data_IF_462288057602
#
_entry.id   IF_462288057602
#
_cell.length_a   1.000
_cell.length_b   1.000
_cell.length_c   1.000
_cell.angle_alpha   90.00
_cell.angle_beta   90.00
_cell.angle_gamma   90.00
#
_symmetry.space_group_name_H-M   'P 1'
#
loop_
_entity.id
_entity.type
_entity.pdbx_description
1 polymer ?
#
# COMPACT_ATOMS: atom_id res chain seq x y z
N UNK A 1 20.73 2.25 -15.47
CA UNK A 1 19.47 2.53 -15.64
C UNK A 1 18.36 1.62 -15.82
N UNK A 2 18.44 0.46 -15.93
CA UNK A 2 17.46 -0.50 -16.36
C UNK A 2 17.08 -1.40 -14.78
N UNK A 3 18.33 -1.32 -14.10
CA UNK A 3 18.97 -2.23 -13.04
C UNK A 3 17.95 -1.95 -11.92
N UNK A 4 17.51 -0.49 -11.68
CA UNK A 4 16.48 -0.45 -10.40
C UNK A 4 15.33 -0.34 -11.01
N UNK A 5 14.80 -0.45 -12.52
CA UNK A 5 13.40 -0.26 -12.57
C UNK A 5 13.04 -1.73 -12.23
N UNK A 6 13.96 -2.99 -12.96
CA UNK A 6 13.57 -4.28 -12.91
C UNK A 6 13.35 -4.21 -11.22
N UNK A 7 14.28 -3.43 -10.15
CA UNK A 7 14.50 -4.24 -9.08
C UNK A 7 13.02 -4.00 -8.54
N UNK A 8 12.44 -2.09 -8.88
CA UNK A 8 11.34 -2.06 -8.37
C UNK A 8 9.81 -2.74 -8.84
N UNK A 9 10.03 -2.99 -10.05
CA UNK A 9 9.17 -4.11 -10.58
C UNK A 9 8.90 -5.46 -10.19
N UNK A 10 10.09 -5.66 -9.52
CA UNK A 10 9.74 -7.24 -8.85
C UNK A 10 9.41 -7.18 -7.34
N UNK A 11 9.67 -5.93 -6.91
CA UNK A 11 9.32 -5.82 -5.25
C UNK A 11 7.56 -5.66 -5.38
N UNK A 12 7.51 -5.13 -6.17
CA UNK A 12 5.59 -4.68 -6.48
C UNK A 12 4.85 -5.28 -7.07
N UNK A 13 5.66 -6.30 -7.88
CA UNK A 13 4.83 -7.78 -8.17
C UNK A 13 5.01 -9.01 -7.05
N UNK A 14 5.99 -9.17 -6.62
CA UNK A 14 5.75 -9.72 -5.03
C UNK A 14 5.26 -9.32 -4.08
N UNK A 15 5.14 -8.08 -3.99
CA UNK A 15 4.04 -7.20 -2.67
C UNK A 15 2.67 -7.41 -2.89
N UNK A 16 2.40 -7.08 -4.61
CA UNK A 16 0.84 -7.54 -5.28
C UNK A 16 0.38 -9.28 -4.47
N UNK A 17 1.08 -9.39 -5.34
CA UNK A 17 0.92 -11.08 -5.24
C UNK A 17 1.24 -11.59 -3.77
N UNK A 18 1.79 -11.58 -3.04
CA UNK A 18 1.91 -11.74 -1.41
C UNK A 18 0.38 -10.92 -0.81
N UNK A 19 -0.38 -10.03 -1.40
CA UNK A 19 -1.74 -9.71 -0.71
C UNK A 19 -2.88 -10.12 -1.41
N UNK A 20 -2.83 -11.04 -2.23
CA UNK A 20 -3.30 -12.00 -3.14
C UNK A 20 -3.80 -12.80 -2.38
N UNK A 21 -2.49 -13.24 -1.88
CA UNK A 21 -1.88 -14.90 -1.36
C UNK A 21 -2.90 -15.26 0.34
N UNK A 22 -2.96 -13.85 1.02
CA UNK A 22 -3.40 -14.03 2.13
C UNK A 22 -4.64 -14.52 2.45
N UNK A 23 -4.47 -15.78 3.39
CA UNK A 23 -5.80 -16.46 3.63
C UNK A 23 -7.00 -15.19 4.18
N UNK A 24 -8.15 -15.27 4.14
CA UNK A 24 -8.81 -14.15 4.46
C UNK A 24 -9.35 -14.58 5.98
N UNK A 25 -9.42 -13.40 6.71
CA UNK A 25 -9.02 -13.99 8.08
C UNK A 25 -10.39 -14.57 8.93
N UNK A 26 -11.60 -14.58 8.13
CA UNK A 26 -12.53 -15.47 7.86
C UNK A 26 -12.40 -17.30 8.08
N UNK A 27 -11.63 -17.10 7.13
CA UNK A 27 -11.31 -19.19 6.80
C UNK A 27 -10.56 -19.37 7.87
N UNK A 28 -9.43 -18.26 8.67
CA UNK A 28 -8.81 -18.82 9.68
C UNK A 28 -9.69 -18.92 11.21
N UNK A 29 -10.76 -18.32 11.18
CA UNK A 29 -12.04 -18.22 12.22
C UNK A 29 -12.72 -19.16 12.16
N UNK A 30 -12.81 -20.18 10.94
CA UNK A 30 -13.39 -21.13 10.91
C UNK A 30 -12.60 -22.44 11.08
N UNK A 31 -11.66 -22.41 10.88
CA UNK A 31 -9.79 -23.06 11.16
C UNK A 31 -10.12 -23.50 12.63
N UNK A 32 -10.18 -22.10 13.50
CA UNK A 32 -9.97 -22.40 14.97
C UNK A 32 -11.15 -22.42 15.49
N UNK A 33 -11.99 -22.85 15.11
CA UNK A 33 -13.46 -22.82 15.13
C UNK A 33 -13.46 -24.31 15.26
N UNK A 34 -13.23 -25.04 14.04
CA UNK A 34 -13.30 -27.01 13.99
C UNK A 34 -12.25 -26.86 15.17
N UNK A 35 -11.07 -26.67 14.81
CA UNK A 35 -10.37 -27.27 15.92
C UNK A 35 -10.68 -26.66 17.48
N UNK A 36 -11.44 -26.62 17.84
CA UNK A 36 -12.44 -26.20 19.48
C UNK A 36 -13.69 -27.18 19.37
N UNK A 37 -14.19 -27.00 18.61
CA UNK A 37 -14.92 -28.28 18.35
C UNK A 37 -14.56 -29.74 18.45
N UNK A 38 -13.21 -29.89 17.76
CA UNK A 38 -12.82 -31.17 17.89
C UNK A 38 -12.46 -31.46 19.17
N UNK A 39 -11.84 -30.70 19.82
CA UNK A 39 -11.11 -30.66 21.24
C UNK A 39 -12.62 -30.97 22.23
N UNK A 40 -13.75 -30.13 22.19
CA UNK A 40 -14.90 -30.68 22.68
C UNK A 40 -14.98 -31.55 22.72
N UNK A 41 -15.48 -32.28 21.57
CA UNK A 41 -16.09 -33.66 20.69
C UNK A 41 -15.16 -34.80 21.46
N UNK A 42 -14.02 -34.60 21.80
CA UNK A 42 -12.82 -35.46 22.22
C UNK A 42 -13.11 -35.66 23.24
N UNK A 43 -13.45 -34.37 24.11
CA UNK A 43 -13.56 -34.63 25.90
C UNK A 43 -14.96 -35.00 25.86
N UNK A 44 -15.58 -35.00 25.47
CA UNK A 44 -17.10 -35.34 25.27
C UNK A 44 -17.33 -37.28 25.22
N UNK A 45 -16.16 -37.83 24.33
CA UNK A 45 -16.02 -39.23 23.96
C UNK A 45 -15.33 -39.68 25.56
N UNK A 46 -14.17 -38.92 26.15
CA UNK A 46 -14.00 -39.72 27.18
C UNK A 46 -14.39 -39.02 28.21
N UNK A 47 -15.78 -38.52 28.57
CA UNK A 47 -16.32 -38.53 29.47
C UNK A 47 -17.73 -39.26 29.07
N UNK A 48 -17.72 -39.98 28.46
CA UNK A 48 -18.74 -41.23 27.60
C UNK A 48 -20.16 -40.20 27.63
N UNK A 49 -20.29 -38.73 27.42
CA UNK A 49 -21.52 -37.96 26.89
C UNK A 49 -21.40 -37.78 25.34
N UNK A 50 -21.89 -39.57 24.98
CA UNK A 50 -22.50 -39.95 23.56
C UNK A 50 -23.03 -38.94 22.68
N UNK A 51 -23.95 -38.76 23.38
CA UNK A 51 -25.08 -37.79 22.25
C UNK A 51 -24.56 -36.34 22.39
N UNK A 52 -23.98 -35.97 23.55
CA UNK A 52 -23.48 -34.66 22.90
C UNK A 52 -22.26 -34.80 22.04
N UNK A 53 -21.11 -35.94 21.75
CA UNK A 53 -20.20 -36.15 20.86
C UNK A 53 -20.78 -36.61 19.66
N UNK A 54 -22.10 -36.84 19.04
CA UNK A 54 -22.61 -36.61 18.46
C UNK A 54 -23.32 -35.39 17.62
N UNK A 55 -23.78 -34.39 18.61
CA UNK A 55 -24.15 -33.08 18.23
C UNK A 55 -23.28 -32.13 17.97
N UNK A 56 -21.50 -32.63 18.75
CA UNK A 56 -20.75 -32.02 18.07
C UNK A 56 -19.61 -32.47 16.96
N UNK A 57 -20.11 -33.74 16.61
CA UNK A 57 -19.43 -33.97 15.27
C UNK A 57 -20.58 -33.80 14.25
N UNK A 58 -21.68 -33.41 14.19
CA UNK A 58 -22.70 -32.54 13.25
C UNK A 58 -22.45 -31.48 13.23
N UNK A 59 -21.95 -30.37 13.98
CA UNK A 59 -21.44 -29.37 13.96
C UNK A 59 -19.87 -29.54 13.38
N UNK A 60 -19.08 -29.88 13.56
CA UNK A 60 -17.80 -30.37 12.94
C UNK A 60 -17.81 -30.11 11.47
N UNK A 61 -19.24 -31.45 11.01
CA UNK A 61 -19.04 -31.63 9.83
C UNK A 61 -19.63 -30.34 9.22
N UNK A 62 -20.80 -29.45 9.47
CA UNK A 62 -21.31 -28.62 9.01
C UNK A 62 -20.08 -27.31 8.83
N UNK A 63 -18.85 -27.30 10.01
CA UNK A 63 -18.17 -26.25 9.80
C UNK A 63 -17.36 -26.11 8.71
N UNK A 64 -16.72 -27.96 8.82
CA UNK A 64 -16.18 -28.14 7.66
C UNK A 64 -16.99 -27.89 5.97
N UNK A 65 -17.95 -28.21 6.19
CA UNK A 65 -18.30 -27.91 4.88
C UNK A 65 -18.80 -26.44 4.32
N UNK A 66 -18.59 -25.42 5.45
CA UNK A 66 -18.77 -24.29 4.95
C UNK A 66 -17.46 -24.26 5.00
N UNK A 67 -16.34 -24.60 5.06
CA UNK A 67 -15.19 -23.94 5.53
C UNK A 67 -14.39 -24.38 3.33
N UNK A 68 -14.81 -25.51 3.22
CA UNK A 68 -14.91 -26.09 2.13
C UNK A 68 -15.54 -25.05 0.87
N UNK A 69 -16.80 -24.69 1.10
CA UNK A 69 -17.25 -23.53 0.07
C UNK A 69 -16.73 -22.37 0.05
N UNK A 70 -16.38 -22.06 1.04
CA UNK A 70 -15.76 -20.61 1.77
C UNK A 70 -14.55 -20.72 0.78
N UNK A 71 -13.34 -21.91 0.98
CA UNK A 71 -12.05 -21.53 0.62
C UNK A 71 -12.22 -22.26 -1.42
N UNK A 72 -13.15 -22.66 -1.85
CA UNK A 72 -13.39 -22.63 -3.23
C UNK A 72 -14.15 -21.85 -3.52
N UNK A 73 -14.95 -20.82 -3.10
CA UNK A 73 -15.66 -19.58 -3.77
C UNK A 73 -13.69 -18.64 -3.23
N UNK A 74 -12.66 -18.79 -2.50
CA UNK A 74 -12.07 -17.86 -2.20
C UNK A 74 -10.99 -17.81 -3.47
N UNK A 75 -10.46 -19.26 -3.98
CA UNK A 75 -9.70 -19.97 -4.86
C UNK A 75 -10.30 -19.45 -6.18
N UNK A 76 -11.39 -19.08 -6.24
CA UNK A 76 -12.09 -18.89 -7.86
C UNK A 76 -11.97 -17.74 -7.86
N UNK A 77 -12.49 -16.59 -6.62
CA UNK A 77 -11.83 -15.31 -6.62
C UNK A 77 -10.57 -15.09 -7.23
N UNK A 78 -9.43 -15.64 -6.86
CA UNK A 78 -8.22 -15.30 -6.54
C UNK A 78 -7.78 -15.68 -8.29
N UNK A 79 -8.39 -16.85 -8.51
CA UNK A 79 -8.28 -17.29 -10.40
C UNK A 79 -8.93 -16.69 -11.05
N UNK A 80 -9.40 -15.11 -10.83
CA UNK A 80 -10.38 -14.40 -11.61
C UNK A 80 -9.14 -13.00 -11.06
N UNK A 81 -8.87 -12.62 -10.24
CA UNK A 81 -8.22 -11.71 -9.92
C UNK A 81 -6.73 -11.86 -10.54
N UNK A 82 -6.54 -11.42 -12.15
CA UNK A 82 -5.34 -10.80 -12.41
C UNK A 82 -4.83 -9.58 -11.69
N UNK A 83 -3.87 -10.42 -10.70
CA UNK A 83 -3.02 -9.31 -10.32
C UNK A 83 -2.01 -8.39 -10.37
N UNK A 84 -2.90 -7.29 -11.41
CA UNK A 84 -2.24 -6.02 -11.98
C UNK A 84 -1.36 -5.34 -10.70
N UNK A 85 -0.16 -5.26 -11.41
CA UNK A 85 0.64 -3.89 -10.74
C UNK A 85 0.38 -2.15 -11.35
N UNK A 86 -0.25 -1.83 -10.35
CA UNK A 86 -0.68 -0.32 -10.55
C UNK A 86 0.50 1.21 -10.54
N UNK A 87 0.02 2.02 -10.66
CA UNK A 87 1.10 3.21 -10.63
C UNK A 87 0.82 3.17 -8.60
N UNK A 88 0.07 2.96 -7.90
CA UNK A 88 -0.08 3.13 -7.08
C UNK A 88 1.03 1.89 -6.21
N UNK A 89 0.86 0.50 -6.30
CA UNK A 89 1.86 0.09 -6.20
C UNK A 89 3.50 -0.21 -6.07
N UNK A 90 3.97 0.73 -7.33
CA UNK A 90 5.09 1.29 -7.79
C UNK A 90 5.39 2.63 -6.21
N UNK A 91 4.31 3.09 -6.78
CA UNK A 91 4.64 4.65 -5.05
C UNK A 91 4.89 4.38 -4.25
N UNK A 92 4.21 3.25 -3.60
CA UNK A 92 4.75 2.70 -2.27
C UNK A 92 5.68 1.89 -2.10
N UNK A 93 6.16 1.11 -2.87
CA UNK A 93 7.73 0.99 -2.92
C UNK A 93 8.56 2.03 -3.33
N UNK A 94 8.38 2.69 -3.73
CA UNK A 94 9.34 3.90 -4.07
C UNK A 94 9.84 4.51 -2.58
N UNK A 95 8.29 4.83 -1.97
CA UNK A 95 8.12 5.28 -0.73
C UNK A 95 9.18 4.47 0.43
N UNK A 96 9.15 3.11 0.34
CA UNK A 96 9.20 2.61 1.36
C UNK A 96 10.88 2.56 1.07
N UNK A 97 11.51 2.56 0.06
CA UNK A 97 12.63 2.90 -0.14
C UNK A 97 13.28 3.90 0.48
N UNK A 98 12.83 5.26 -0.09
CA UNK A 98 13.24 6.20 -0.01
C UNK A 98 12.94 7.18 1.12
N UNK A 99 12.14 6.71 1.89
CA UNK A 99 11.44 7.08 2.95
C UNK A 99 10.52 8.19 3.14
N UNK A 100 10.18 8.67 1.36
CA UNK A 100 9.50 9.69 0.84
C UNK A 100 8.58 9.46 0.05
N UNK A 101 6.82 9.66 0.95
CA UNK A 101 5.52 9.54 0.39
C UNK A 101 5.15 10.07 -1.17
N UNK A 102 5.21 9.34 -2.11
CA UNK A 102 5.29 9.72 -3.72
C UNK A 102 3.48 10.19 -3.41
N UNK A 103 2.36 9.90 -3.42
CA UNK A 103 1.18 10.29 -3.34
C UNK A 103 0.35 11.40 -2.49
N UNK A 104 1.75 12.04 -1.77
CA UNK A 104 1.46 13.24 -0.93
C UNK A 104 2.50 14.48 -2.00
N UNK A 105 3.22 13.74 -2.68
CA UNK A 105 4.07 14.77 -3.69
C UNK A 105 3.13 15.41 -4.72
N UNK A 106 2.29 14.36 -5.96
CA UNK A 106 1.68 15.30 -7.23
C UNK A 106 1.46 16.13 -7.14
N UNK A 107 -0.22 16.11 -6.35
CA UNK A 107 -0.78 17.43 -5.28
C UNK A 107 -0.49 18.39 -4.95
N UNK A 108 0.31 18.08 -3.80
CA UNK A 108 0.66 19.30 -2.35
C UNK A 108 2.12 19.41 -3.12
N UNK A 109 2.64 19.82 -3.99
CA UNK A 109 4.05 19.74 -4.99
C UNK A 109 3.41 20.81 -5.50
N UNK A 110 2.58 20.63 -6.66
CA UNK A 110 1.75 21.41 -7.50
C UNK A 110 1.10 22.79 -6.77
N UNK A 111 0.67 22.47 -5.71
CA UNK A 111 -0.36 23.55 -5.03
C UNK A 111 0.69 24.45 -4.50
N UNK A 112 1.90 23.70 -3.85
CA UNK A 112 2.89 24.27 -3.44
C UNK A 112 3.59 25.59 -4.69
N UNK A 113 4.31 24.81 -5.63
CA UNK A 113 4.28 25.82 -6.46
C UNK A 113 3.20 27.00 -7.42
N UNK A 114 2.84 27.09 -7.35
CA UNK A 114 1.24 27.75 -7.57
C UNK A 114 1.63 28.76 -6.38
N UNK A 115 1.50 28.51 -5.08
CA UNK A 115 1.83 29.67 -3.81
C UNK A 115 2.93 29.69 -3.63
N UNK A 116 3.94 29.64 -4.26
CA UNK A 116 5.39 29.56 -4.00
C UNK A 116 5.60 31.08 -3.51
N UNK A 117 5.34 32.05 -3.99
CA UNK A 117 5.46 33.27 -3.95
C UNK A 117 5.30 33.39 -2.67
N UNK A 118 3.87 33.62 -2.09
CA UNK A 118 2.97 33.58 -1.04
C UNK A 118 3.40 32.55 0.48
N UNK A 119 4.22 31.99 -0.14
CA UNK A 119 5.02 30.84 1.14
C UNK A 119 6.43 30.95 1.25
N UNK A 120 6.86 32.16 0.69
CA UNK A 120 7.95 33.00 0.67
C UNK A 120 8.18 33.92 1.43
N UNK A 121 6.68 34.73 0.89
CA UNK A 121 6.60 35.94 1.87
C UNK A 121 6.32 36.25 2.86
N UNK A 122 5.88 34.65 3.41
CA UNK A 122 5.44 34.44 4.95
C UNK A 122 6.51 34.52 6.35
N UNK A 123 7.96 34.56 5.23
CA UNK A 123 9.22 34.41 5.66
C UNK A 123 10.17 35.41 5.49
N UNK A 124 10.05 35.91 4.31
CA UNK A 124 10.63 37.42 3.89
C UNK A 124 10.40 38.59 3.79
N UNK A 125 10.41 39.38 4.36
CA UNK A 125 9.75 40.56 4.62
C UNK A 125 10.50 41.55 3.11
N UNK A 126 9.51 42.35 2.37
CA UNK A 126 10.05 42.22 0.87
C UNK A 126 10.67 42.11 -0.23
N UNK A 127 11.98 42.41 -0.99
CA UNK A 127 12.23 41.55 -1.66
C UNK A 127 11.71 40.98 -2.79
N UNK A 128 9.80 41.75 -3.32
CA UNK A 128 9.33 41.02 -4.10
C UNK A 128 10.17 40.54 -5.97
N UNK A 129 11.18 41.33 -6.27
CA UNK A 129 11.58 41.23 -7.27
C UNK A 129 12.26 39.26 -7.33
N UNK A 130 13.16 39.17 -6.02
CA UNK A 130 13.77 38.28 -5.45
C UNK A 130 12.96 37.15 -5.71
N UNK A 131 12.41 37.25 -4.70
CA UNK A 131 10.85 36.13 -4.59
C UNK A 131 10.65 35.57 -5.69
N UNK A 132 9.84 36.74 -7.00
CA UNK A 132 9.41 36.21 -8.05
C UNK A 132 10.26 35.55 -8.93
N UNK A 133 11.07 36.27 -9.19
CA UNK A 133 12.50 35.76 -10.03
C UNK A 133 12.69 34.09 -10.09
N UNK A 134 12.91 34.12 -8.43
CA UNK A 134 13.60 32.45 -7.93
C UNK A 134 12.15 31.64 -7.95
N UNK A 135 10.61 32.28 -7.75
CA UNK A 135 9.98 31.14 -7.65
C UNK A 135 9.25 30.86 -9.29
N UNK A 136 9.69 31.47 -10.18
CA UNK A 136 9.68 31.58 -11.56
C UNK A 136 10.93 30.59 -12.13
N UNK A 137 11.85 30.56 -11.20
CA UNK A 137 12.99 29.74 -11.50
C UNK A 137 12.79 28.09 -11.38
N UNK A 138 12.20 28.10 -10.47
CA UNK A 138 11.79 26.61 -9.42
C UNK A 138 10.43 26.53 -10.05
N UNK A 139 9.62 27.16 -10.60
CA UNK A 139 8.75 26.44 -11.61
C UNK A 139 9.11 26.04 -13.03
N UNK A 140 9.61 26.70 -13.50
CA UNK A 140 10.17 26.25 -15.08
C UNK A 140 10.93 24.75 -14.96
N UNK A 141 11.80 24.79 -13.83
CA UNK A 141 12.81 23.36 -13.55
C UNK A 141 11.91 22.51 -13.31
N UNK A 142 10.91 22.71 -12.61
CA UNK A 142 10.22 21.61 -12.34
C UNK A 142 8.94 21.29 -12.88
N UNK A 143 8.98 22.22 -14.07
CA UNK A 143 7.63 21.57 -15.30
C UNK A 143 8.93 21.10 -16.42
N UNK A 144 9.83 20.76 -15.89
CA UNK A 144 10.22 19.60 -16.89
C UNK A 144 11.04 20.78 -17.99
N UNK A 145 10.99 21.93 -17.96
CA UNK A 145 11.47 23.00 -19.35
C UNK A 145 13.00 23.38 -18.95
N UNK A 146 13.71 22.65 -18.20
CA UNK A 146 15.40 23.06 -18.20
C UNK A 146 15.97 21.78 -18.17
N UNK A 147 16.97 21.79 -18.59
CA UNK A 147 17.83 20.33 -18.74
C UNK A 147 18.39 19.75 -17.65
N UNK A 148 17.65 18.69 -17.21
CA UNK A 148 17.94 17.76 -15.99
C UNK A 148 19.60 17.88 -15.46
N UNK A 149 20.43 17.65 -16.43
CA UNK A 149 21.80 17.55 -16.12
C UNK A 149 22.48 19.09 -14.98
N UNK A 150 21.41 20.47 -14.75
CA UNK A 150 21.58 21.20 -14.36
C UNK A 150 20.81 21.53 -13.23
N UNK A 151 21.47 22.43 -11.68
CA UNK A 151 20.55 22.66 -10.70
C UNK A 151 19.35 23.19 -10.85
N UNK A 152 18.62 23.02 -10.14
CA UNK A 152 17.12 23.12 -9.82
C UNK A 152 17.40 24.82 -10.58
N UNK A 153 17.97 25.93 -9.67
CA UNK A 153 17.77 26.97 -9.68
C UNK A 153 19.53 27.25 -9.41
N UNK A 154 20.01 28.85 -10.03
CA UNK A 154 21.33 29.07 -9.91
C UNK A 154 21.08 30.61 -10.12
N UNK A 155 21.21 30.49 -8.19
CA UNK A 155 20.94 32.34 -8.32
C UNK A 155 22.17 33.04 -7.49
N UNK A 156 22.55 34.24 -7.81
CA UNK A 156 23.75 35.31 -6.97
C UNK A 156 22.84 35.80 -7.17
N UNK A 157 22.63 36.21 -5.29
CA UNK A 157 22.06 36.99 -4.63
C UNK A 157 22.90 38.21 -4.24
N UNK A 158 22.42 39.65 -5.14
CA UNK A 158 23.46 40.65 -4.95
C UNK A 158 22.53 41.85 -3.92
N UNK A 159 23.50 42.00 -3.28
CA UNK A 159 22.81 43.52 -2.10
C UNK A 159 23.89 43.71 -1.45
N UNK A 160 23.48 44.64 -0.66
CA UNK A 160 24.77 45.08 0.52
C UNK A 160 24.20 44.40 1.55
#
# INVERSE_FOLDING_TARGET
LPDKAIDLMDEASSKVRLKTTITPPNLKELEDQIIQVQKEKEAAIGNEEFEKAASLRDQEQKLRAQLETDKNQWKNQQGRLESTVTEEEIAEVVASWTGIPVTKLQQGETERLLHLEEILHRRVIGQNEAIDSISKAVRRARAGLKDPKRPVGSFIFLGP
#
